data_IF_345809480357
#
_entry.id   IF_345809480357
#
_cell.length_a   1.000
_cell.length_b   1.000
_cell.length_c   1.000
_cell.angle_alpha   90.00
_cell.angle_beta   90.00
_cell.angle_gamma   90.00
#
_symmetry.space_group_name_H-M   'P 1'
#
loop_
_entity.id
_entity.type
_entity.pdbx_description
1 polymer ?
#
# COMPACT_ATOMS: atom_id res chain seq x y z
N UNK A 1 -3.97 -18.63 20.07
CA UNK A 1 -4.03 -16.89 19.95
C UNK A 1 -2.96 -16.63 19.42
N UNK A 2 -1.92 -16.55 19.96
CA UNK A 2 -0.82 -16.00 19.30
C UNK A 2 -0.41 -16.30 17.80
N UNK A 3 -0.76 -17.88 17.09
CA UNK A 3 -0.29 -18.24 16.16
C UNK A 3 -1.20 -17.63 14.97
N UNK A 4 -2.01 -17.40 15.82
CA UNK A 4 -3.49 -16.46 14.52
C UNK A 4 -3.50 -15.06 14.16
N UNK A 5 -3.26 -14.48 15.10
CA UNK A 5 -2.46 -12.91 14.96
C UNK A 5 -1.02 -12.72 14.36
N UNK A 6 -0.50 -13.80 14.24
CA UNK A 6 0.73 -13.60 13.80
C UNK A 6 0.72 -13.85 12.15
N UNK A 7 -0.65 -14.75 11.92
CA UNK A 7 -0.74 -15.06 10.62
C UNK A 7 -1.59 -13.76 9.92
N UNK A 8 -2.66 -13.54 10.67
CA UNK A 8 -2.97 -12.12 10.32
C UNK A 8 -2.33 -11.44 10.05
N UNK A 9 -1.45 -10.47 10.44
CA UNK A 9 -0.58 -9.59 10.41
C UNK A 9 0.53 -10.21 9.81
N UNK A 10 1.01 -11.10 8.94
CA UNK A 10 1.96 -11.76 7.82
C UNK A 10 0.73 -11.39 6.54
N UNK A 11 -0.73 -11.80 6.87
CA UNK A 11 -1.43 -11.61 5.48
C UNK A 11 -1.63 -9.91 4.79
N UNK A 12 -1.77 -9.25 6.10
CA UNK A 12 -1.82 -7.68 5.74
C UNK A 12 -0.43 -7.63 5.58
N UNK A 13 0.44 -7.43 6.00
CA UNK A 13 1.75 -7.28 5.82
C UNK A 13 2.03 -7.15 3.90
N UNK A 14 1.48 -8.55 4.02
CA UNK A 14 1.65 -8.95 2.22
C UNK A 14 0.93 -8.22 1.44
N UNK A 15 -0.25 -8.15 1.75
CA UNK A 15 -1.41 -7.22 1.25
C UNK A 15 -0.73 -5.75 0.82
N UNK A 16 0.00 -5.15 2.12
CA UNK A 16 0.49 -3.79 2.16
C UNK A 16 1.64 -3.74 0.82
N UNK A 17 2.48 -4.55 0.99
CA UNK A 17 3.31 -5.08 -0.22
C UNK A 17 2.78 -5.27 -1.33
N UNK A 18 1.68 -5.98 -1.85
CA UNK A 18 1.38 -6.16 -3.15
C UNK A 18 0.52 -4.82 -3.68
N UNK A 19 -0.30 -3.94 -2.70
CA UNK A 19 -0.56 -2.81 -2.89
C UNK A 19 0.56 -1.66 -3.27
N UNK A 20 1.77 -1.29 -2.94
CA UNK A 20 2.72 -0.76 -3.25
C UNK A 20 3.05 -1.04 -4.48
N UNK A 21 3.32 -2.34 -5.00
CA UNK A 21 3.68 -3.13 -6.19
C UNK A 21 2.92 -2.89 -7.32
N UNK A 22 1.29 -3.64 -6.57
CA UNK A 22 0.55 -2.55 -7.45
C UNK A 22 0.43 -1.04 -8.45
N UNK A 23 0.45 -0.59 -7.30
CA UNK A 23 0.49 1.17 -7.57
C UNK A 23 1.84 1.22 -8.04
N UNK A 24 3.26 1.10 -8.16
CA UNK A 24 4.25 1.93 -8.62
C UNK A 24 4.61 0.47 -10.44
N UNK A 25 3.36 -0.62 -10.43
CA UNK A 25 3.20 -1.05 -11.41
C UNK A 25 2.39 0.08 -12.48
N UNK A 26 1.52 0.11 -12.07
CA UNK A 26 0.22 1.18 -12.85
C UNK A 26 0.62 2.57 -13.20
N UNK A 27 1.33 3.25 -12.27
CA UNK A 27 2.30 4.47 -12.52
C UNK A 27 2.75 4.10 -13.43
N UNK A 28 3.69 3.23 -13.32
CA UNK A 28 4.61 3.23 -14.37
C UNK A 28 4.25 2.74 -15.64
N UNK A 29 2.99 2.29 -15.60
CA UNK A 29 2.87 1.59 -17.32
C UNK A 29 1.95 3.08 -17.75
N UNK A 30 1.05 4.11 -16.96
CA UNK A 30 0.41 5.16 -17.17
C UNK A 30 1.81 5.97 -17.62
N UNK A 31 2.84 6.06 -17.09
CA UNK A 31 3.83 6.95 -17.17
C UNK A 31 4.38 6.80 -19.10
N UNK A 32 4.50 5.14 -19.07
CA UNK A 32 4.74 4.88 -20.29
C UNK A 32 3.84 5.01 -21.69
N UNK A 33 2.71 5.24 -21.34
CA UNK A 33 1.81 4.97 -22.39
C UNK A 33 1.82 6.76 -22.54
N UNK A 34 1.76 7.61 -21.54
CA UNK A 34 1.64 9.16 -21.85
C UNK A 34 3.27 9.60 -22.68
N UNK A 35 4.19 8.50 -22.81
CA UNK A 35 5.37 9.51 -23.03
C UNK A 35 4.93 8.68 -25.00
N UNK A 36 4.33 7.28 -25.15
CA UNK A 36 4.36 7.55 -26.04
C UNK A 36 3.21 8.14 -27.22
N UNK A 37 2.49 8.96 -26.17
CA UNK A 37 1.67 10.11 -27.26
C UNK A 37 1.76 11.17 -27.56
N UNK A 38 3.07 11.91 -26.53
CA UNK A 38 3.17 13.32 -26.40
C UNK A 38 5.20 13.21 -26.77
N UNK A 39 5.66 13.89 -27.41
CA UNK A 39 6.98 14.42 -27.03
C UNK A 39 7.00 15.95 -26.22
N UNK A 40 6.50 16.28 -25.67
CA UNK A 40 5.85 17.48 -25.21
C UNK A 40 7.01 17.78 -23.80
N UNK A 41 7.98 18.24 -23.45
CA UNK A 41 8.77 18.01 -22.67
C UNK A 41 8.23 18.61 -21.20
N UNK A 42 7.09 19.35 -21.41
CA UNK A 42 6.86 20.77 -20.09
C UNK A 42 5.22 19.24 -20.04
N UNK A 43 4.81 18.61 -20.68
CA UNK A 43 3.78 17.53 -19.75
C UNK A 43 4.27 16.37 -19.79
N UNK A 44 5.58 16.02 -19.89
CA UNK A 44 6.58 14.66 -20.01
C UNK A 44 7.03 14.91 -17.89
N UNK A 45 7.72 16.69 -18.16
CA UNK A 45 8.33 16.44 -16.71
C UNK A 45 6.95 17.01 -15.93
N UNK A 46 5.80 17.37 -16.21
CA UNK A 46 4.34 17.71 -14.75
C UNK A 46 3.77 15.92 -14.62
N UNK A 47 4.00 15.27 -16.00
CA UNK A 47 4.04 13.59 -15.23
C UNK A 47 4.98 13.23 -14.36
N UNK A 48 6.08 13.12 -14.76
CA UNK A 48 7.23 12.63 -13.55
C UNK A 48 7.16 13.32 -12.34
N UNK A 49 6.87 14.61 -12.12
CA UNK A 49 6.54 15.20 -10.78
C UNK A 49 5.15 14.78 -10.10
N UNK A 50 4.32 14.40 -11.03
CA UNK A 50 3.27 13.78 -10.07
C UNK A 50 3.29 12.03 -9.84
N UNK A 51 4.16 11.61 -10.80
CA UNK A 51 4.79 9.86 -10.70
C UNK A 51 5.26 10.25 -9.03
N UNK A 52 6.19 11.05 -8.94
CA UNK A 52 7.33 10.64 -8.09
C UNK A 52 6.22 11.51 -6.64
N UNK A 53 5.38 12.37 -6.86
CA UNK A 53 4.32 12.61 -5.61
C UNK A 53 3.88 11.45 -4.93
N UNK A 54 2.80 10.60 -6.12
CA UNK A 54 1.86 9.66 -5.77
C UNK A 54 2.83 8.74 -5.10
N UNK A 55 3.99 7.69 -5.66
CA UNK A 55 4.31 7.09 -5.10
C UNK A 55 4.68 7.47 -3.43
N UNK A 56 5.46 8.49 -3.26
CA UNK A 56 6.30 9.16 -2.14
C UNK A 56 4.81 8.99 -1.22
N UNK A 57 4.17 9.60 -1.58
CA UNK A 57 3.19 9.54 -0.37
C UNK A 57 2.42 8.78 -0.47
N UNK A 58 2.09 7.75 -1.35
CA UNK A 58 1.24 6.62 -1.04
C UNK A 58 2.08 5.42 -0.13
N UNK A 59 3.68 5.46 -0.67
CA UNK A 59 4.72 4.77 -0.22
C UNK A 59 3.99 5.07 1.22
N UNK A 60 4.75 6.23 2.00
CA UNK A 60 4.75 7.03 3.13
C UNK A 60 3.04 6.39 3.78
N UNK A 61 1.98 6.81 3.53
CA UNK A 61 0.81 6.18 3.99
C UNK A 61 0.92 4.76 4.52
N UNK A 62 1.17 4.02 3.31
CA UNK A 62 0.79 2.37 3.41
C UNK A 62 2.35 1.83 4.50
N UNK A 63 2.85 2.68 4.53
CA UNK A 63 4.43 2.28 5.50
C UNK A 63 4.26 3.19 6.69
N UNK A 64 3.18 3.29 7.11
CA UNK A 64 2.51 4.05 8.33
C UNK A 64 1.39 3.37 8.71
N UNK A 65 0.77 2.86 8.25
CA UNK A 65 -0.12 1.67 8.34
C UNK A 65 0.61 0.42 8.62
N UNK A 66 1.37 0.37 8.31
CA UNK A 66 2.24 -0.86 8.62
C UNK A 66 2.91 -0.82 10.02
N UNK A 67 3.79 0.01 10.21
CA UNK A 67 4.13 0.46 11.67
C UNK A 67 3.19 0.67 12.70
N UNK A 68 1.49 1.22 12.40
CA UNK A 68 0.48 1.03 13.19
C UNK A 68 0.18 -0.58 13.38
N UNK A 69 0.21 -1.15 12.69
CA UNK A 69 -0.15 -2.52 12.74
C UNK A 69 0.82 -3.37 13.54
N UNK A 70 2.33 -3.43 13.71
CA UNK A 70 3.21 -3.62 14.07
C UNK A 70 3.23 -3.27 15.39
N UNK A 71 3.31 -2.19 16.12
CA UNK A 71 3.26 -1.30 17.37
C UNK A 71 2.35 -1.89 18.00
N UNK A 72 0.94 -2.14 17.48
CA UNK A 72 -0.39 -2.36 17.87
C UNK A 72 -0.95 -3.65 17.51
N UNK A 73 -0.48 -4.71 17.36
CA UNK A 73 -0.18 -6.06 16.80
C UNK A 73 -1.52 -6.63 17.96
N UNK A 74 -1.00 -6.83 18.74
CA UNK A 74 -1.16 -7.91 19.65
C UNK A 74 -2.87 -7.14 20.36
N UNK A 75 -3.33 -5.97 20.46
CA UNK A 75 -4.24 -6.06 20.61
C UNK A 75 -5.27 -5.29 19.26
N UNK A 76 -5.43 -5.33 18.51
CA UNK A 76 -6.24 -4.59 17.09
C UNK A 76 -6.59 -6.58 16.34
N UNK A 77 -4.90 -7.39 16.73
CA UNK A 77 -6.11 -9.04 16.03
C UNK A 77 -6.46 -9.39 17.07
N UNK A 78 -6.48 -8.88 18.60
CA UNK A 78 -7.20 -9.68 19.59
C UNK A 78 -8.64 -9.12 19.42
N UNK A 79 -8.72 -7.65 19.66
CA UNK A 79 -10.20 -6.94 19.97
C UNK A 79 -10.74 -7.89 17.82
N UNK A 80 -10.30 -7.93 16.53
CA UNK A 80 -10.72 -8.32 15.45
C UNK A 80 -11.30 -9.73 15.71
N UNK A 81 -10.67 -10.71 16.19
CA UNK A 81 -10.48 -12.30 16.68
C UNK A 81 -11.82 -12.02 17.53
N UNK A 82 -12.10 -11.26 18.62
CA UNK A 82 -13.21 -11.77 19.66
C UNK A 82 -14.44 -10.97 18.84
N UNK A 83 -13.97 -9.99 18.02
CA UNK A 83 -15.48 -9.48 17.32
C UNK A 83 -15.86 -10.68 16.52
N UNK A 84 -15.06 -11.24 15.65
CA UNK A 84 -15.59 -12.20 14.72
C UNK A 84 -16.12 -13.29 15.29
N UNK A 85 -15.66 -13.42 16.66
CA UNK A 85 -16.11 -14.95 17.19
C UNK A 85 -17.65 -14.24 17.72
N UNK A 86 -17.80 -13.28 17.94
CA UNK A 86 -19.17 -13.09 18.16
C UNK A 86 -20.18 -12.66 17.37
N UNK A 87 -19.92 -12.35 16.08
CA UNK A 87 -21.03 -12.85 15.10
C UNK A 87 -20.52 -14.41 14.02
N UNK A 88 -20.48 -15.06 14.45
CA UNK A 88 -20.61 -16.56 14.18
C UNK A 88 -21.52 -17.13 15.26
#
# INVERSE_FOLDING_TARGET
>A
MKGKINKMFSSDSMLIFVFIGLMLSILTVVRGNIKLLTDDAAVIMFMNALWVLILGFGTMALLAVFMHLKNHKERIYTEDIENGEKFK
#
